data_IF_532275876524
#
_entry.id   IF_532275876524
#
_cell.length_a   1.000
_cell.length_b   1.000
_cell.length_c   1.000
_cell.angle_alpha   90.00
_cell.angle_beta   90.00
_cell.angle_gamma   90.00
#
_symmetry.space_group_name_H-M   'P 1'
#
loop_
_entity.id
_entity.type
_entity.pdbx_description
1 polymer ?
#
# COMPACT_ATOMS: atom_id res chain seq x y z
N UNK A 1 -39.27 3.95 3.52
CA UNK A 1 -38.91 2.68 3.56
C UNK A 1 -37.18 2.63 3.14
N UNK A 2 -37.13 3.05 1.34
CA UNK A 2 -36.12 2.99 0.51
C UNK A 2 -34.64 3.50 1.72
N UNK A 3 -34.90 4.78 1.94
CA UNK A 3 -33.47 5.26 2.36
C UNK A 3 -32.86 4.10 3.82
N UNK A 4 -34.02 3.66 4.79
CA UNK A 4 -33.30 2.94 5.92
C UNK A 4 -32.75 1.54 5.59
N UNK A 5 -32.92 1.00 4.29
CA UNK A 5 -32.58 -0.51 3.54
C UNK A 5 -31.52 0.37 3.05
N UNK A 6 -30.93 1.23 2.16
CA UNK A 6 -30.02 2.04 1.63
C UNK A 6 -28.80 2.19 2.88
N UNK A 7 -29.15 2.78 4.05
CA UNK A 7 -28.24 3.02 5.40
C UNK A 7 -28.01 1.60 5.52
N UNK A 8 -28.41 0.49 5.56
CA UNK A 8 -28.58 -0.94 6.08
C UNK A 8 -27.29 -1.28 4.97
N UNK A 9 -27.65 -0.99 3.89
CA UNK A 9 -26.59 -2.07 3.13
C UNK A 9 -25.21 -1.10 2.98
N UNK A 10 -25.01 -0.09 3.07
CA UNK A 10 -23.80 0.73 3.47
C UNK A 10 -23.55 0.54 4.58
N UNK A 11 -23.73 0.01 5.56
CA UNK A 11 -23.17 -0.60 7.46
C UNK A 11 -22.73 -1.70 6.56
N UNK A 12 -23.22 -2.91 5.96
CA UNK A 12 -23.18 -4.15 5.45
C UNK A 12 -21.53 -4.07 5.07
N UNK A 13 -21.91 -2.93 3.74
CA UNK A 13 -20.19 -3.15 2.61
C UNK A 13 -19.31 -2.17 3.98
N UNK A 14 -19.31 -1.55 5.03
CA UNK A 14 -18.07 -1.32 5.83
C UNK A 14 -17.78 -2.31 6.55
N UNK A 15 -18.59 -2.94 7.35
CA UNK A 15 -18.41 -4.25 7.91
C UNK A 15 -17.83 -5.37 7.32
N UNK A 16 -17.63 -5.59 5.70
CA UNK A 16 -17.28 -6.66 4.80
C UNK A 16 -15.86 -5.78 4.29
N UNK A 17 -15.63 -4.86 4.41
CA UNK A 17 -14.54 -3.98 4.14
C UNK A 17 -13.39 -3.71 4.97
N UNK A 18 -13.99 -4.00 6.60
CA UNK A 18 -13.09 -3.88 7.38
C UNK A 18 -13.12 -5.54 8.16
N UNK A 19 -13.60 -6.53 7.59
CA UNK A 19 -12.90 -7.88 7.83
C UNK A 19 -11.86 -8.20 6.77
N UNK A 20 -12.68 -7.35 5.41
CA UNK A 20 -11.17 -7.76 4.45
C UNK A 20 -10.16 -7.22 4.75
N UNK A 21 -10.13 -6.05 5.13
CA UNK A 21 -8.52 -5.38 5.90
C UNK A 21 -8.11 -5.88 6.67
N UNK A 22 -8.99 -6.61 7.54
CA UNK A 22 -8.07 -7.42 8.97
C UNK A 22 -7.41 -8.59 8.65
N UNK A 23 -7.98 -9.73 7.27
CA UNK A 23 -7.41 -10.67 6.83
C UNK A 23 -6.03 -10.57 6.07
N UNK A 24 -6.28 -9.64 4.80
CA UNK A 24 -5.07 -8.71 4.64
C UNK A 24 -3.94 -8.45 5.21
N UNK A 25 -4.31 -7.67 6.32
CA UNK A 25 -3.18 -7.38 7.22
C UNK A 25 -2.81 -8.31 7.91
N UNK A 26 -3.47 -9.57 8.18
CA UNK A 26 -2.79 -11.06 9.14
C UNK A 26 -1.85 -11.53 7.90
N UNK A 27 -2.59 -11.75 6.38
CA UNK A 27 -1.75 -12.53 5.22
C UNK A 27 -0.07 -11.97 5.79
N UNK A 28 0.12 -10.65 5.54
CA UNK A 28 0.94 -9.99 5.47
C UNK A 28 1.90 -10.33 6.89
N UNK A 29 1.24 -10.80 8.31
CA UNK A 29 1.83 -10.57 9.44
C UNK A 29 2.07 -9.58 10.30
N UNK A 30 1.30 -8.66 9.45
CA UNK A 30 1.13 -6.97 10.29
C UNK A 30 0.06 -6.76 11.14
N UNK A 31 -0.67 -7.80 11.90
CA UNK A 31 -1.33 -7.34 12.68
C UNK A 31 -1.14 -6.74 14.55
N UNK A 32 0.17 -6.07 14.50
CA UNK A 32 0.20 -5.00 14.73
C UNK A 32 -0.57 -3.83 14.73
N UNK A 33 -0.79 -3.53 13.52
CA UNK A 33 -1.17 -2.08 13.04
C UNK A 33 -2.83 -2.01 13.39
N UNK A 34 -2.90 -1.29 14.04
CA UNK A 34 -4.40 -1.13 14.28
C UNK A 34 -4.81 -0.03 13.08
N UNK A 35 -5.99 -0.88 12.28
CA UNK A 35 -6.03 0.01 11.37
C UNK A 35 -7.35 0.91 11.57
N UNK A 36 -8.34 1.25 12.93
CA UNK A 36 -9.20 2.03 13.36
C UNK A 36 -9.72 2.24 12.15
N UNK A 37 -10.59 1.63 11.76
CA UNK A 37 -11.67 2.61 10.42
C UNK A 37 -12.58 3.56 10.60
N UNK A 38 -12.74 4.71 10.26
CA UNK A 38 -13.37 5.78 10.65
C UNK A 38 -13.91 6.69 9.50
N UNK A 39 -14.32 7.42 9.37
CA UNK A 39 -14.36 8.92 8.29
C UNK A 39 -13.77 9.69 8.62
N UNK A 40 -12.32 9.82 7.76
CA UNK A 40 -11.17 10.39 8.00
C UNK A 40 -11.05 11.62 6.85
N UNK A 41 -10.32 13.02 7.17
CA UNK A 41 -10.33 13.87 6.12
C UNK A 41 -8.74 13.41 5.26
N UNK A 42 -9.42 13.22 4.12
CA UNK A 42 -7.79 13.61 3.02
C UNK A 42 -7.94 14.64 2.24
N UNK A 43 -6.58 15.27 2.74
CA UNK A 43 -5.83 16.77 2.24
C UNK A 43 -5.78 16.43 0.63
N UNK A 44 -5.72 15.37 0.24
CA UNK A 44 -5.12 15.34 -1.03
C UNK A 44 -6.79 15.41 -2.34
N UNK A 45 -7.78 14.95 -1.83
CA UNK A 45 -8.93 15.15 -2.09
C UNK A 45 -9.47 16.73 -2.29
N UNK A 46 -10.55 17.55 -2.98
CA UNK A 46 -10.84 18.88 -3.28
C UNK A 46 -11.97 19.01 -1.76
N UNK A 47 -11.90 19.83 -1.71
CA UNK A 47 -13.01 20.38 -0.56
C UNK A 47 -14.12 19.72 -0.11
N UNK A 48 -14.75 19.66 -1.46
CA UNK A 48 -15.99 19.12 -1.49
C UNK A 48 -16.11 17.68 -1.43
N UNK A 49 -15.60 16.80 -1.53
CA UNK A 49 -15.16 15.62 -1.13
C UNK A 49 -13.71 14.88 -0.67
N UNK A 50 -13.36 15.66 0.69
CA UNK A 50 -12.54 15.63 1.70
C UNK A 50 -12.94 14.30 2.36
N UNK A 51 -14.12 13.87 2.60
CA UNK A 51 -14.40 12.83 3.81
C UNK A 51 -14.35 11.64 3.10
N UNK A 52 -13.69 10.88 3.66
CA UNK A 52 -13.76 9.23 3.01
C UNK A 52 -13.80 7.80 4.46
N UNK A 53 -14.83 7.24 4.16
CA UNK A 53 -14.62 5.73 5.51
C UNK A 53 -13.39 5.24 4.94
N UNK A 54 -12.23 5.27 5.73
CA UNK A 54 -10.82 4.32 5.58
C UNK A 54 -10.36 3.81 6.79
N UNK A 55 -9.42 3.56 6.23
CA UNK A 55 -8.50 3.57 7.98
C UNK A 55 -7.91 4.39 8.18
N UNK A 56 -7.16 4.87 9.88
CA UNK A 56 -6.82 5.95 10.43
C UNK A 56 -5.39 6.61 9.48
N UNK A 57 -5.00 7.53 9.15
CA UNK A 57 -4.20 7.82 8.04
C UNK A 57 -2.85 7.44 9.04
N UNK A 58 -2.51 7.37 10.21
CA UNK A 58 -0.97 6.78 10.42
C UNK A 58 -1.21 5.56 10.21
N UNK A 59 -2.46 4.68 10.57
CA UNK A 59 -2.52 3.16 10.02
C UNK A 59 -1.87 3.18 8.68
N UNK A 60 -2.63 4.26 7.72
CA UNK A 60 -2.46 3.82 5.88
C UNK A 60 -1.14 4.49 5.89
N UNK A 61 -0.13 5.50 6.59
CA UNK A 61 1.24 5.73 6.00
C UNK A 61 2.01 4.50 6.65
N UNK A 62 2.04 3.74 7.74
CA UNK A 62 2.67 2.54 8.25
C UNK A 62 2.64 1.71 7.25
N UNK A 63 1.69 1.07 6.79
CA UNK A 63 1.11 0.05 5.94
C UNK A 63 1.75 0.61 4.56
N UNK A 64 1.66 1.94 4.20
CA UNK A 64 2.73 1.93 2.89
C UNK A 64 3.78 2.08 2.91
N UNK A 65 5.05 2.20 3.98
CA UNK A 65 6.05 2.21 4.56
C UNK A 65 6.01 0.75 4.41
N UNK A 66 5.43 -0.29 4.83
CA UNK A 66 5.67 -1.48 4.74
C UNK A 66 5.78 -2.17 3.66
N UNK A 67 4.58 -1.75 2.75
CA UNK A 67 4.92 -2.10 1.07
C UNK A 67 5.97 -1.44 0.32
N UNK A 68 6.32 -0.39 0.84
CA UNK A 68 7.70 0.16 -0.35
C UNK A 68 9.06 -0.81 -0.18
N UNK A 69 9.33 -0.86 1.25
CA UNK A 69 10.21 -1.96 1.79
C UNK A 69 9.77 -3.12 1.42
N UNK A 70 8.86 -3.83 1.28
CA UNK A 70 8.70 -5.19 0.27
C UNK A 70 9.04 -5.27 -1.22
N UNK A 71 8.80 -3.88 -2.02
CA UNK A 71 8.85 -3.78 -2.82
C UNK A 71 10.12 -3.17 -3.17
N UNK A 72 11.36 -2.63 -2.29
CA UNK A 72 12.49 -2.46 -2.62
C UNK A 72 13.28 -3.48 -2.77
N UNK A 73 13.10 -4.79 -1.29
CA UNK A 73 13.33 -5.78 -1.63
C UNK A 73 12.79 -6.90 -2.49
N UNK A 74 11.80 -7.06 -3.12
CA UNK A 74 11.46 -7.54 -4.64
C UNK A 74 12.14 -7.04 -5.37
N UNK A 75 12.50 -5.46 -5.66
CA UNK A 75 13.40 -4.97 -7.02
C UNK A 75 15.18 -5.58 -6.55
N UNK A 76 15.58 -5.26 -5.39
CA UNK A 76 16.50 -6.01 -5.34
C UNK A 76 17.26 -7.31 -5.71
N UNK A 77 15.92 -8.10 -5.70
CA UNK A 77 16.25 -9.73 -6.07
C UNK A 77 15.89 -10.00 -7.41
N UNK A 78 14.93 -8.67 -8.09
CA UNK A 78 14.59 -9.06 -9.66
C UNK A 78 16.05 -8.84 -10.67
N UNK A 79 16.26 -7.05 -9.78
CA UNK A 79 17.96 -6.89 -10.75
C UNK A 79 18.91 -7.90 -10.52
N UNK A 80 18.82 -8.26 -9.26
CA UNK A 80 20.07 -9.63 -8.54
C UNK A 80 20.11 -10.70 -9.65
N UNK A 81 18.92 -11.25 -10.11
CA UNK A 81 18.17 -12.38 -11.43
C UNK A 81 18.89 -11.93 -12.50
N UNK A 82 18.09 -10.51 -13.24
CA UNK A 82 18.52 -10.26 -14.37
C UNK A 82 20.27 -9.88 -14.30
N UNK A 83 20.66 -9.60 -13.74
CA UNK A 83 22.10 -9.67 -13.82
C UNK A 83 22.72 -10.94 -13.46
N UNK A 84 21.99 -12.01 -13.13
CA UNK A 84 23.09 -13.55 -13.40
C UNK A 84 22.54 -14.03 -14.74
N UNK A 85 21.78 -13.45 -15.18
CA UNK A 85 21.25 -13.87 -16.72
C UNK A 85 21.82 -13.05 -17.87
N UNK A 86 22.53 -12.02 -17.71
CA UNK A 86 23.72 -10.98 -18.40
C UNK A 86 24.95 -12.16 -18.51
N UNK A 87 25.20 -12.79 -17.42
CA UNK A 87 26.48 -13.38 -16.98
C UNK A 87 26.58 -14.47 -18.49
N UNK A 88 26.08 -14.78 -18.98
CA UNK A 88 25.74 -15.76 -20.08
C UNK A 88 26.34 -15.40 -21.54
N UNK A 89 26.27 -13.56 -21.11
CA UNK A 89 26.56 -13.30 -22.72
C UNK A 89 27.26 -11.63 -22.87
N UNK A 90 28.42 -12.08 -22.51
CA UNK A 90 29.80 -10.92 -22.37
C UNK A 90 29.26 -9.73 -23.18
N UNK A 91 30.05 -8.73 -22.43
CA UNK A 91 30.87 -7.41 -22.91
C UNK A 91 30.45 -6.16 -21.90
N UNK A 92 32.12 -5.75 -22.01
CA UNK A 92 31.67 -4.14 -20.98
C UNK A 92 31.15 -3.31 -21.60
N UNK A 93 30.33 -2.24 -20.90
CA UNK A 93 30.62 -1.12 -21.07
C UNK A 93 29.98 -0.36 -19.98
N UNK A 94 30.80 0.66 -19.73
CA UNK A 94 30.09 1.62 -18.46
C UNK A 94 29.73 1.99 -17.51
N UNK A 95 30.97 1.92 -16.22
CA UNK A 95 30.62 2.43 -15.02
C UNK A 95 29.65 3.50 -14.24
N UNK A 96 28.11 3.73 -14.99
CA UNK A 96 27.47 3.93 -14.07
C UNK A 96 26.72 3.85 -12.97
N UNK A 97 27.09 4.51 -11.82
CA UNK A 97 26.49 3.77 -10.61
C UNK A 97 24.60 4.47 -10.75
N UNK A 98 24.00 3.15 -10.62
CA UNK A 98 22.58 3.66 -10.84
C UNK A 98 22.16 4.06 -9.23
N UNK A 99 22.48 5.56 -8.28
CA UNK A 99 22.40 5.63 -7.45
C UNK A 99 20.89 5.40 -7.47
N UNK A 100 20.03 4.46 -6.19
CA UNK A 100 19.43 4.14 -5.75
C UNK A 100 18.30 5.08 -6.38
N UNK A 101 17.48 5.17 -6.98
CA UNK A 101 16.75 6.48 -7.69
C UNK A 101 15.19 6.06 -7.38
N UNK A 102 15.20 5.82 -5.74
CA UNK A 102 14.07 5.98 -5.49
C UNK A 102 13.49 7.32 -4.59
N UNK A 103 12.43 8.00 -4.93
CA UNK A 103 11.92 8.81 -4.42
C UNK A 103 11.31 8.82 -3.52
N UNK A 104 12.22 9.45 -2.24
CA UNK A 104 11.46 9.61 -0.97
C UNK A 104 10.26 10.36 -0.30
N UNK A 105 9.17 8.95 -1.04
CA UNK A 105 7.95 9.29 -0.59
C UNK A 105 7.80 8.89 0.87
N UNK A 106 7.33 9.94 1.58
CA UNK A 106 7.63 9.69 3.00
C UNK A 106 8.45 10.55 3.53
#
# INVERSE_FOLDING_TARGET
>A
MKTKEIISDFSEFRRIAIELDKIIIRSYKWSDVDLNHNFYELEYLPENDRIRFSVHPDARKEILKRLLMLNHQSYKKEVSEDSKNIKAKHKKTGNKKKEDNFPKLF
#
